data_IF_004657169852
#
_entry.id   IF_004657169852
#
_cell.length_a   1.000
_cell.length_b   1.000
_cell.length_c   1.000
_cell.angle_alpha   90.00
_cell.angle_beta   90.00
_cell.angle_gamma   90.00
#
_symmetry.space_group_name_H-M   'P 1'
#
loop_
_entity.id
_entity.type
_entity.pdbx_description
1 polymer ?
#
# COMPACT_ATOMS: atom_id res chain seq x y z
N UNK A 1 19.16 6.68 11.08
CA UNK A 1 17.65 7.16 10.88
C UNK A 1 17.50 6.04 9.84
N UNK A 2 16.80 5.08 9.53
CA UNK A 2 16.29 4.05 8.49
C UNK A 2 15.71 5.01 7.67
N UNK A 3 15.88 5.13 6.12
CA UNK A 3 15.49 5.80 5.09
C UNK A 3 15.11 4.91 4.16
N UNK A 4 13.89 3.69 4.53
CA UNK A 4 13.46 2.65 3.73
C UNK A 4 12.22 2.62 4.01
N UNK A 5 11.23 3.04 2.81
CA UNK A 5 9.95 3.09 2.59
C UNK A 5 9.45 1.61 2.16
N UNK A 6 8.08 1.01 2.49
CA UNK A 6 7.70 0.09 1.41
C UNK A 6 6.98 0.77 0.42
N UNK A 7 6.84 -0.07 -0.44
CA UNK A 7 6.09 0.22 -1.67
C UNK A 7 5.67 -0.93 -2.15
N UNK A 8 4.04 -1.14 -2.12
CA UNK A 8 3.08 -2.08 -2.72
C UNK A 8 2.12 -1.65 -3.10
N UNK A 9 1.26 -3.19 -3.91
CA UNK A 9 0.12 -3.19 -4.52
C UNK A 9 -0.69 -4.33 -3.95
N UNK A 10 -1.66 -3.93 -4.20
CA UNK A 10 -2.96 -4.90 -4.01
C UNK A 10 -4.08 -4.72 -4.61
N UNK A 11 -4.82 -6.32 -4.95
CA UNK A 11 -6.04 -6.32 -5.30
C UNK A 11 -6.91 -7.60 -4.67
N UNK A 12 -7.51 -6.91 -3.81
CA UNK A 12 -8.43 -7.80 -3.06
C UNK A 12 -9.63 -7.60 -3.29
N UNK A 13 -10.54 -7.76 -4.39
CA UNK A 13 -11.77 -7.61 -4.00
C UNK A 13 -12.51 -8.41 -3.27
N UNK A 14 -11.87 -9.40 -3.06
CA UNK A 14 -12.94 -10.12 -1.71
C UNK A 14 -12.37 -10.00 0.21
N UNK A 15 -11.64 -8.87 0.21
CA UNK A 15 -11.19 -8.47 1.44
C UNK A 15 -10.60 -9.69 2.40
N UNK A 16 -9.79 -10.50 1.35
CA UNK A 16 -8.99 -12.03 2.07
C UNK A 16 -7.85 -11.53 3.32
N UNK A 17 -7.41 -10.13 2.54
CA UNK A 17 -6.24 -9.73 3.29
C UNK A 17 -6.14 -8.54 4.25
N UNK A 18 -7.53 -8.75 4.76
CA UNK A 18 -7.94 -7.44 6.24
C UNK A 18 -7.50 -8.06 6.78
N UNK A 19 -7.46 -9.80 7.82
CA UNK A 19 -7.57 -10.52 8.79
C UNK A 19 -5.79 -10.04 9.04
N UNK A 20 -4.89 -10.24 7.46
CA UNK A 20 -3.73 -9.94 7.73
C UNK A 20 -3.28 -8.92 7.41
N UNK A 21 -3.40 -7.82 7.00
CA UNK A 21 -3.50 -6.76 7.24
C UNK A 21 -3.56 -6.02 8.49
N UNK A 22 -3.88 -6.23 9.43
CA UNK A 22 -4.85 -5.67 10.47
C UNK A 22 -4.02 -5.91 12.13
N UNK A 23 -3.71 -7.35 11.67
CA UNK A 23 -2.32 -8.17 12.25
C UNK A 23 -0.91 -7.16 12.25
N UNK A 24 -0.78 -6.78 10.91
CA UNK A 24 0.32 -6.57 10.77
C UNK A 24 1.06 -5.06 10.30
N UNK A 25 -0.13 -4.64 10.56
CA UNK A 25 0.15 -3.00 9.90
C UNK A 25 0.68 -2.30 10.80
N UNK A 26 0.51 -2.22 12.29
CA UNK A 26 1.17 -2.06 13.31
C UNK A 26 2.75 -1.99 12.89
N UNK A 27 3.47 -3.46 12.94
CA UNK A 27 4.47 -3.30 12.95
C UNK A 27 5.46 -2.71 11.59
N UNK A 28 4.72 -2.79 10.05
CA UNK A 28 5.32 -1.74 9.19
C UNK A 28 5.42 -0.63 9.31
N UNK A 29 4.39 -0.17 10.30
CA UNK A 29 4.46 1.49 10.87
C UNK A 29 5.88 1.32 11.88
N UNK A 30 6.09 0.88 12.67
CA UNK A 30 7.77 0.56 13.47
C UNK A 30 8.96 0.63 12.54
N UNK A 31 9.11 -0.63 11.24
CA UNK A 31 9.85 -1.06 10.94
C UNK A 31 10.59 0.13 9.62
N UNK A 32 9.21 0.94 8.95
CA UNK A 32 9.16 1.97 7.59
C UNK A 32 9.40 2.97 8.12
N UNK A 33 10.06 4.19 7.44
CA UNK A 33 10.10 5.38 7.74
C UNK A 33 8.59 5.63 6.85
N UNK A 34 8.44 5.21 5.70
CA UNK A 34 7.07 5.44 5.00
C UNK A 34 6.51 4.18 4.49
N UNK A 35 5.10 4.46 4.21
CA UNK A 35 4.41 3.31 3.58
C UNK A 35 3.43 3.72 2.70
N UNK A 36 3.55 2.91 1.75
CA UNK A 36 2.79 3.64 0.77
C UNK A 36 2.35 2.16 0.10
N UNK A 37 1.29 1.94 -0.63
CA UNK A 37 0.39 1.47 -1.27
C UNK A 37 -0.78 1.31 -2.01
N UNK A 38 -0.73 0.94 -3.25
CA UNK A 38 -1.49 1.33 -4.67
C UNK A 38 -2.92 -0.07 -4.59
N UNK A 39 -3.69 0.56 -4.29
CA UNK A 39 -5.05 -0.60 -5.04
C UNK A 39 -5.70 0.00 -5.93
N UNK A 40 -6.44 -1.26 -6.45
CA UNK A 40 -7.70 -0.86 -7.23
C UNK A 40 -8.41 -0.69 -7.03
N UNK A 41 -9.61 0.18 -7.76
CA UNK A 41 -10.61 0.34 -7.77
C UNK A 41 -11.10 -0.79 -7.37
N UNK A 42 -11.35 -1.95 -7.60
CA UNK A 42 -11.87 -2.88 -7.28
C UNK A 42 -12.03 -3.67 -5.64
N UNK A 43 -10.87 -3.00 -5.05
CA UNK A 43 -10.82 -3.70 -3.72
C UNK A 43 -11.98 -3.78 -2.95
N UNK A 44 -11.85 -4.41 -2.26
CA UNK A 44 -13.20 -4.65 -1.10
C UNK A 44 -13.41 -3.05 0.15
N UNK A 45 -14.15 -2.56 0.24
CA UNK A 45 -14.62 -1.38 1.06
C UNK A 45 -13.97 -1.95 2.27
N UNK A 46 -13.94 -3.17 2.91
CA UNK A 46 -13.50 -3.21 3.94
C UNK A 46 -11.56 -3.38 3.85
N UNK A 47 -11.17 -3.76 3.29
CA UNK A 47 -9.81 -3.08 2.78
C UNK A 47 -9.36 -1.72 2.93
N UNK A 48 -10.50 -0.61 2.05
CA UNK A 48 -10.48 0.22 1.71
C UNK A 48 -10.66 1.27 3.37
N UNK A 49 -11.31 0.67 3.93
CA UNK A 49 -11.58 1.42 5.04
C UNK A 49 -10.59 1.17 6.01
N UNK A 50 -10.24 -0.11 6.17
CA UNK A 50 -8.56 -0.57 6.89
C UNK A 50 -7.62 0.51 6.41
N UNK A 51 -7.39 0.68 5.43
CA UNK A 51 -6.54 1.56 5.06
C UNK A 51 -6.10 2.79 5.24
N UNK A 52 -7.42 3.30 5.08
CA UNK A 52 -8.14 5.24 5.35
C UNK A 52 -7.43 5.20 6.85
N UNK A 53 -7.94 3.98 7.99
CA UNK A 53 -7.80 3.96 8.75
C UNK A 53 -6.30 3.71 9.71
N UNK A 54 -5.33 3.80 8.71
CA UNK A 54 -3.84 3.33 9.01
C UNK A 54 -2.90 4.31 8.10
N UNK A 55 -1.79 4.05 8.74
CA UNK A 55 -0.32 4.92 8.22
C UNK A 55 -0.07 4.78 6.46
N UNK A 56 -0.99 4.10 6.35
CA UNK A 56 -0.44 3.53 4.73
C UNK A 56 -1.11 4.87 3.74
N UNK A 57 -0.13 5.85 3.33
CA UNK A 57 -0.33 6.58 1.88
C UNK A 57 -1.06 5.71 1.07
N UNK A 58 -2.46 5.76 0.50
CA UNK A 58 -3.14 5.14 -0.63
C UNK A 58 -3.21 5.40 -1.81
N UNK A 59 -2.51 4.95 -3.11
CA UNK A 59 -3.46 5.25 -4.18
C UNK A 59 -4.57 4.42 -4.93
N UNK A 60 -5.52 5.15 -5.28
CA UNK A 60 -6.33 4.05 -6.05
C UNK A 60 -6.58 4.50 -7.41
N UNK A 61 -6.62 2.97 -8.32
CA UNK A 61 -6.13 3.27 -9.69
C UNK A 61 -6.82 2.38 -10.58
N UNK A 62 -7.73 2.47 -11.89
CA UNK A 62 -8.30 1.53 -12.54
C UNK A 62 -7.58 0.07 -12.44
N UNK A 63 -8.11 -1.00 -12.92
CA UNK A 63 -7.56 -1.96 -13.07
C UNK A 63 -7.16 -2.30 -14.63
N UNK A 64 -6.01 -2.27 -14.62
CA UNK A 64 -5.24 -2.19 -15.82
C UNK A 64 -4.17 -3.36 -15.89
N UNK A 65 -4.04 -4.10 -15.02
CA UNK A 65 -3.10 -5.66 -14.88
C UNK A 65 -2.11 -5.35 -13.80
N UNK A 66 -1.40 -5.82 -13.84
CA UNK A 66 0.01 -6.21 -12.93
C UNK A 66 1.08 -5.03 -13.21
N UNK A 67 1.15 -5.11 -14.84
CA UNK A 67 2.35 -4.12 -14.77
C UNK A 67 1.82 -2.47 -15.21
N UNK A 68 0.56 -1.85 -15.07
CA UNK A 68 0.30 -1.12 -14.75
C UNK A 68 0.31 -0.50 -13.38
N UNK A 69 -0.44 -1.67 -12.12
CA UNK A 69 -0.52 -1.40 -10.91
C UNK A 69 1.36 -0.81 -10.58
N UNK A 70 2.44 -1.58 -11.00
CA UNK A 70 4.03 -1.79 -10.51
C UNK A 70 4.37 -0.59 -11.39
N UNK A 71 3.74 0.19 -12.01
CA UNK A 71 4.36 1.21 -12.63
C UNK A 71 3.67 2.82 -11.78
N UNK A 72 2.66 2.71 -11.36
CA UNK A 72 1.86 3.30 -10.73
C UNK A 72 2.03 3.64 -9.24
N UNK A 73 2.49 2.20 -8.42
CA UNK A 73 3.00 2.05 -7.18
C UNK A 73 4.73 3.11 -7.13
N UNK A 74 4.99 2.64 -8.05
CA UNK A 74 6.44 3.02 -8.14
C UNK A 74 6.58 4.76 -8.56
N UNK A 75 5.66 5.17 -9.25
CA UNK A 75 5.29 6.60 -9.31
C UNK A 75 5.05 7.04 -7.87
N UNK A 76 4.34 6.70 -7.36
CA UNK A 76 3.83 7.26 -5.88
C UNK A 76 4.37 6.85 -5.36
N UNK A 77 5.52 5.66 -4.81
CA UNK A 77 6.60 5.78 -4.07
C UNK A 77 7.55 6.87 -3.97
N UNK A 78 7.90 7.31 -5.10
CA UNK A 78 8.59 7.98 -5.24
C UNK A 78 8.22 9.53 -5.15
N UNK A 79 6.72 10.13 -4.04
CA UNK A 79 6.45 11.03 -4.04
C UNK A 79 6.97 11.42 -2.48
N UNK A 80 7.64 10.01 -2.22
CA UNK A 80 7.89 10.40 -0.43
C UNK A 80 9.53 10.45 -0.11
N UNK A 81 9.67 10.93 0.58
CA UNK A 81 11.54 11.22 0.74
C UNK A 81 12.40 10.31 1.32
N UNK A 82 12.01 9.07 1.57
CA UNK A 82 12.86 7.51 1.37
C UNK A 82 13.97 7.92 0.18
N UNK A 83 15.16 7.48 0.66
CA UNK A 83 16.40 7.28 -0.15
C UNK A 83 16.14 5.33 -0.78
N UNK A 84 15.56 4.64 -0.02
CA UNK A 84 15.40 3.51 -0.13
C UNK A 84 14.46 2.86 -0.38
N UNK A 85 13.90 1.95 -0.95
CA UNK A 85 12.37 1.08 -1.23
C UNK A 85 12.64 -0.71 -0.83
N UNK A 86 11.30 -0.87 -0.27
CA UNK A 86 11.21 -2.79 -0.43
C UNK A 86 10.11 -2.65 -1.26
#
# INVERSE_FOLDING_TARGET
>A
MHSTAIITAAHDPKGRSVPLFNELKTALVDIYAELFITISEETSNELMNALENSRFKTNIIPKSGAAHARREMMNFGLTGESQHFH
#
